data_IF_897224848370
#
_entry.id   IF_897224848370
#
_cell.length_a   1.000
_cell.length_b   1.000
_cell.length_c   1.000
_cell.angle_alpha   90.00
_cell.angle_beta   90.00
_cell.angle_gamma   90.00
#
_symmetry.space_group_name_H-M   'P 1'
#
loop_
_entity.id
_entity.type
_entity.pdbx_description
1 polymer ?
#
# COMPACT_ATOMS: atom_id res chain seq x y z
N UNK A 1 -2.89 17.12 24.36
CA UNK A 1 -2.38 17.03 23.26
C UNK A 1 -3.11 16.47 22.02
N UNK A 2 -3.85 17.29 21.06
CA UNK A 2 -4.22 16.51 19.57
C UNK A 2 -2.93 15.83 18.92
N UNK A 3 -3.53 14.35 18.89
CA UNK A 3 -2.28 13.53 17.86
C UNK A 3 -2.51 15.04 16.65
N UNK A 4 -1.41 14.84 15.79
CA UNK A 4 -1.60 15.12 14.29
C UNK A 4 -2.19 14.10 13.51
N UNK A 5 -3.13 14.53 12.69
CA UNK A 5 -4.24 13.89 12.06
C UNK A 5 -3.02 13.18 10.84
N UNK A 6 -2.77 11.75 11.21
CA UNK A 6 -2.27 10.75 10.06
C UNK A 6 -2.81 10.59 8.71
N UNK A 7 -2.15 10.76 7.96
CA UNK A 7 -2.50 10.14 6.47
C UNK A 7 -3.23 8.34 6.48
N UNK A 8 -4.00 7.66 6.36
CA UNK A 8 -4.24 6.49 6.78
C UNK A 8 -5.42 6.12 5.37
N UNK A 9 -5.76 4.86 5.68
CA UNK A 9 -6.58 4.31 4.86
C UNK A 9 -8.04 4.56 4.82
N UNK A 10 -9.04 5.10 3.89
CA UNK A 10 -10.25 4.66 4.45
C UNK A 10 -10.85 3.23 4.71
N UNK A 11 -11.13 3.04 5.91
CA UNK A 11 -11.17 1.44 5.89
C UNK A 11 -13.13 1.41 5.41
N UNK A 12 -13.51 2.14 5.41
CA UNK A 12 -15.00 2.08 4.35
C UNK A 12 -14.87 1.52 3.06
N UNK A 13 -13.51 2.06 2.36
CA UNK A 13 -13.28 1.18 1.03
C UNK A 13 -12.26 0.13 1.31
N UNK A 14 -12.11 -0.55 1.94
CA UNK A 14 -11.09 -1.22 2.44
C UNK A 14 -11.25 -2.25 1.62
N UNK A 15 -12.49 -3.12 1.24
CA UNK A 15 -12.61 -4.07 0.41
C UNK A 15 -12.61 -3.48 -1.10
N UNK A 16 -12.56 -2.67 -1.25
CA UNK A 16 -12.05 -2.13 -2.65
C UNK A 16 -10.59 -2.09 -2.78
N UNK A 17 -10.36 -1.80 -1.96
CA UNK A 17 -8.51 -1.64 -1.66
C UNK A 17 -8.20 -2.78 -1.91
N UNK A 18 -8.22 -3.67 -1.16
CA UNK A 18 -7.65 -4.87 -1.37
C UNK A 18 -8.22 -5.64 -2.81
N UNK A 19 -8.96 -5.17 -3.03
CA UNK A 19 -9.23 -5.99 -4.53
C UNK A 19 -8.38 -5.54 -5.69
N UNK A 20 -8.71 -3.45 -5.92
CA UNK A 20 -7.61 -3.25 -6.32
C UNK A 20 -5.89 -3.85 -6.32
N UNK A 21 -5.62 -3.73 -4.78
CA UNK A 21 -4.32 -4.26 -4.68
C UNK A 21 -4.29 -5.71 -4.89
N UNK A 22 -4.86 -6.21 -5.29
CA UNK A 22 -4.96 -7.89 -5.84
C UNK A 22 -4.67 -7.97 -7.27
N UNK A 23 -5.38 -7.14 -8.12
CA UNK A 23 -5.11 -6.84 -9.46
C UNK A 23 -3.38 -6.57 -10.04
N UNK A 24 -3.29 -5.12 -8.88
CA UNK A 24 -2.01 -4.89 -9.29
C UNK A 24 -0.38 -6.00 -8.87
N UNK A 25 -1.01 -6.79 -8.00
CA UNK A 25 0.21 -7.82 -7.60
C UNK A 25 -0.49 -8.90 -8.20
N UNK A 26 -0.99 -9.17 -8.95
CA UNK A 26 -1.52 -10.62 -9.69
C UNK A 26 -0.30 -10.91 -10.75
N UNK A 27 0.41 -10.23 -10.95
CA UNK A 27 1.61 -10.65 -12.09
C UNK A 27 2.99 -11.21 -10.87
N UNK A 28 2.96 -11.04 -9.77
CA UNK A 28 3.77 -11.34 -9.28
C UNK A 28 3.85 -12.98 -8.40
N UNK A 29 4.81 -13.65 -7.66
CA UNK A 29 4.83 -14.67 -7.94
C UNK A 29 4.14 -15.11 -6.36
N UNK A 30 3.27 -15.81 -6.01
CA UNK A 30 2.02 -15.96 -5.21
C UNK A 30 2.78 -15.94 -3.53
N UNK A 31 3.83 -16.33 -3.50
CA UNK A 31 4.98 -16.06 -1.83
C UNK A 31 5.34 -14.62 -1.72
N UNK A 32 5.23 -13.78 -2.58
CA UNK A 32 5.58 -12.17 -2.52
C UNK A 32 4.37 -11.60 -2.47
N UNK A 33 3.51 -12.13 -3.31
CA UNK A 33 1.86 -11.17 -2.81
C UNK A 33 1.68 -11.48 -2.12
N UNK A 34 1.17 -12.41 -1.11
CA UNK A 34 0.86 -12.59 -0.12
C UNK A 34 1.35 -11.51 1.48
N UNK A 35 2.69 -11.42 0.90
CA UNK A 35 4.27 -10.64 2.17
C UNK A 35 3.68 -9.00 1.70
N UNK A 36 3.56 -9.11 0.32
CA UNK A 36 3.44 -7.44 -0.15
C UNK A 36 2.16 -6.81 0.12
N UNK A 37 0.65 -7.77 0.08
CA UNK A 37 -0.30 -7.13 0.28
C UNK A 37 -0.55 -6.88 2.07
N UNK A 38 0.09 -7.88 3.06
CA UNK A 38 -0.22 -7.78 4.67
C UNK A 38 0.93 -6.83 5.06
N UNK A 39 1.96 -6.30 4.31
CA UNK A 39 2.78 -5.29 4.59
C UNK A 39 2.07 -3.81 4.27
N UNK A 40 1.81 -3.66 3.01
CA UNK A 40 0.94 -2.85 2.62
C UNK A 40 0.01 -2.36 3.31
N UNK A 41 -0.83 -3.03 3.75
CA UNK A 41 -1.96 -2.70 4.42
C UNK A 41 -1.91 -2.16 6.20
N UNK A 42 -1.45 -3.08 6.71
CA UNK A 42 -0.95 -3.34 7.74
C UNK A 42 -0.06 -1.86 7.53
N UNK A 43 0.92 -1.32 6.74
CA UNK A 43 1.52 0.15 7.16
C UNK A 43 0.79 1.38 6.89
N UNK A 44 -0.44 0.97 5.75
CA UNK A 44 -1.27 2.23 5.31
C UNK A 44 -2.22 2.14 6.45
N UNK A 45 -2.80 1.28 7.29
CA UNK A 45 -3.73 1.46 7.79
C UNK A 45 -3.60 1.58 9.36
N UNK A 46 -2.43 0.87 9.84
CA UNK A 46 -1.99 0.96 11.34
C UNK A 46 -0.86 2.16 12.07
N UNK A 47 -0.13 2.46 10.38
CA UNK A 47 1.54 3.23 10.65
C UNK A 47 0.36 4.94 10.40
N UNK A 48 0.95 4.69 9.09
CA UNK A 48 0.52 5.79 7.77
C UNK A 48 1.31 5.99 6.64
N UNK A 49 0.39 6.78 5.76
CA UNK A 49 0.46 6.32 4.41
C UNK A 49 2.50 6.06 4.10
N UNK A 50 2.91 7.19 4.88
CA UNK A 50 4.52 7.53 4.49
C UNK A 50 5.32 6.15 4.32
N UNK A 51 4.78 5.46 5.51
CA UNK A 51 5.85 4.40 5.81
C UNK A 51 5.11 3.18 5.15
N UNK A 52 4.27 3.31 4.15
CA UNK A 52 3.67 2.36 3.22
C UNK A 52 4.25 2.29 1.82
N UNK A 53 4.54 4.08 1.39
CA UNK A 53 5.18 4.38 0.08
C UNK A 53 6.84 3.73 0.78
N UNK A 54 7.11 4.17 1.46
CA UNK A 54 8.71 3.78 2.09
C UNK A 54 8.55 2.50 1.51
N UNK A 55 8.20 1.71 2.22
CA UNK A 55 7.96 0.00 2.01
C UNK A 55 7.92 -0.27 0.56
N UNK A 56 7.13 0.30 -0.22
CA UNK A 56 6.88 -0.09 -1.37
C UNK A 56 8.87 0.28 -2.51
N UNK A 57 9.42 1.44 -2.20
CA UNK A 57 9.99 2.38 -2.61
C UNK A 57 11.28 1.25 -2.22
N UNK A 58 11.39 0.92 -1.34
CA UNK A 58 12.24 -0.34 -0.41
C UNK A 58 12.34 -1.62 -1.25
N UNK A 59 10.93 -1.95 -1.30
CA UNK A 59 11.01 -3.49 -2.22
C UNK A 59 11.37 -3.19 -4.06
N UNK A 60 11.02 -1.63 -4.19
CA UNK A 60 11.46 -1.59 -5.77
C UNK A 60 13.31 -0.93 -5.61
N UNK A 61 13.61 -0.84 -4.69
CA UNK A 61 15.08 -1.05 -4.72
C UNK A 61 15.42 -2.42 -4.48
N UNK A 62 14.93 -3.29 -4.01
CA UNK A 62 14.76 -4.80 -3.45
C UNK A 62 14.90 -5.69 -5.45
N UNK A 63 14.15 -4.24 -6.27
CA UNK A 63 13.91 -5.26 -7.46
C UNK A 63 12.68 -6.73 -7.22
N UNK A 64 12.13 -6.68 -5.98
CA UNK A 64 10.99 -7.34 -5.88
C UNK A 64 9.52 -7.06 -6.88
N UNK A 65 9.98 -5.90 -7.22
CA UNK A 65 8.57 -5.08 -7.75
C UNK A 65 9.61 -4.33 -8.89
N UNK A 66 8.97 -3.97 -10.14
CA UNK A 66 9.05 -2.72 -11.30
C UNK A 66 8.42 -1.35 -10.79
N UNK A 67 9.17 -0.50 -11.79
CA UNK A 67 8.88 0.77 -11.31
C UNK A 67 7.29 1.06 -11.79
N UNK A 68 6.82 0.48 -12.50
CA UNK A 68 5.47 0.24 -12.89
C UNK A 68 4.47 -0.01 -11.91
N UNK A 69 5.15 -1.41 -11.53
CA UNK A 69 4.17 -1.53 -9.89
C UNK A 69 4.04 -0.54 -9.13
N UNK A 70 5.49 0.60 -8.77
CA UNK A 70 5.29 1.09 -7.63
C UNK A 70 4.44 2.41 -8.17
N UNK A 71 4.42 2.48 -9.57
CA UNK A 71 3.62 4.11 -9.70
C UNK A 71 1.89 3.53 -9.42
N UNK A 72 1.91 2.11 -9.79
CA UNK A 72 0.47 1.84 -9.52
C UNK A 72 -0.34 1.60 -7.93
N UNK A 73 0.54 1.26 -7.34
CA UNK A 73 0.77 1.56 -6.18
C UNK A 73 0.22 2.70 -5.10
N UNK A 74 0.97 3.29 -5.66
CA UNK A 74 1.31 4.69 -5.45
C UNK A 74 0.07 5.78 -5.54
N UNK A 75 -0.38 5.21 -6.70
CA UNK A 75 -1.42 5.71 -7.58
C UNK A 75 -2.60 5.25 -6.53
N UNK A 76 -2.81 4.07 -6.20
CA UNK A 76 -3.67 2.90 -5.31
C UNK A 76 -3.72 3.40 -4.26
N UNK A 77 -2.75 3.87 -3.57
CA UNK A 77 -2.38 4.81 -1.75
C UNK A 77 -2.96 5.87 -2.03
N UNK A 78 -2.81 6.57 -3.06
CA UNK A 78 -3.04 8.46 -2.84
C UNK A 78 -4.53 8.22 -3.14
N UNK A 79 -4.76 7.29 -3.90
CA UNK A 79 -6.70 7.15 -4.28
C UNK A 79 -7.48 7.10 -2.78
N UNK A 80 -6.68 5.92 -2.02
CA UNK A 80 -7.85 5.65 -0.55
C UNK A 80 -7.42 5.93 0.17
N UNK A 81 -6.43 7.14 0.73
CA UNK A 81 -6.06 7.84 1.26
C UNK A 81 -7.31 9.04 1.93
N UNK A 82 -7.43 8.86 3.56
CA UNK A 82 -8.18 10.02 4.12
C UNK A 82 -7.53 10.63 5.16
N UNK A 83 -7.50 11.77 5.52
CA UNK A 83 -6.61 12.34 6.41
C UNK A 83 -7.71 12.08 7.81
N UNK A 84 -6.93 11.23 8.86
CA UNK A 84 -7.90 10.90 10.36
C UNK A 84 -7.14 11.55 11.49
#
# INVERSE_FOLDING_TARGET
MQTPKKKRLNLRRMIEFKYELSKILSPLPENITGTMKGSIIAKADKIDMDAAMDFIDLKTKEEVITEETRELLYKLLKYFCVYR
#
